data_IF_791821884608
#
_entry.id   IF_791821884608
#
_cell.length_a   1.000
_cell.length_b   1.000
_cell.length_c   1.000
_cell.angle_alpha   90.00
_cell.angle_beta   90.00
_cell.angle_gamma   90.00
#
_symmetry.space_group_name_H-M   'P 1'
#
loop_
_entity.id
_entity.type
_entity.pdbx_description
1 polymer ?
#
# COMPACT_ATOMS: atom_id res chain seq x y z
N UNK A 1 -0.96 -28.72 -4.36
CA UNK A 1 -0.87 -29.57 -5.61
C UNK A 1 -2.17 -29.37 -6.72
N UNK A 2 -2.90 -29.69 -6.69
CA UNK A 2 -4.01 -29.13 -7.82
C UNK A 2 -3.63 -27.90 -8.68
N UNK A 3 -3.59 -26.97 -7.92
CA UNK A 3 -3.74 -25.81 -8.81
C UNK A 3 -2.19 -25.61 -9.51
N UNK A 4 -1.00 -26.37 -8.96
CA UNK A 4 -0.04 -25.95 -9.36
C UNK A 4 0.70 -26.55 -10.78
N UNK A 5 -0.30 -28.18 -10.56
CA UNK A 5 -0.86 -29.03 -11.62
C UNK A 5 -1.18 -28.48 -12.74
N UNK A 6 -2.48 -27.42 -12.53
CA UNK A 6 -3.02 -26.39 -13.44
C UNK A 6 -2.52 -25.48 -14.21
N UNK A 7 -1.87 -24.94 -13.55
CA UNK A 7 -1.41 -23.97 -14.19
C UNK A 7 0.91 -24.17 -14.92
N UNK A 8 0.55 -25.65 -14.82
CA UNK A 8 1.90 -26.31 -14.96
C UNK A 8 3.02 -26.21 -14.90
N UNK A 9 3.21 -25.85 -13.41
CA UNK A 9 4.38 -25.88 -12.71
C UNK A 9 4.37 -27.24 -11.25
N UNK A 10 5.91 -27.34 -11.56
CA UNK A 10 5.92 -28.37 -10.94
C UNK A 10 6.67 -28.30 -9.67
N UNK A 11 6.97 -26.92 -9.24
CA UNK A 11 7.90 -26.45 -7.83
C UNK A 11 6.84 -25.75 -7.23
N UNK A 12 6.79 -25.93 -6.14
CA UNK A 12 5.94 -24.69 -5.47
C UNK A 12 6.46 -23.93 -4.23
N UNK A 13 6.65 -22.28 -4.58
CA UNK A 13 7.02 -21.41 -4.51
C UNK A 13 6.20 -21.22 -3.10
N UNK A 14 7.00 -20.86 -1.43
CA UNK A 14 6.18 -20.12 -0.35
C UNK A 14 6.11 -18.65 -0.64
N UNK A 15 4.93 -17.69 -0.17
CA UNK A 15 5.27 -16.38 -0.99
C UNK A 15 5.39 -15.70 0.52
N UNK A 16 6.36 -14.66 -0.06
CA UNK A 16 6.10 -13.54 0.95
C UNK A 16 4.97 -12.81 1.33
N UNK A 17 4.04 -12.81 2.78
CA UNK A 17 3.25 -12.22 2.94
C UNK A 17 3.11 -10.78 2.69
N UNK A 18 2.59 -10.02 2.55
CA UNK A 18 2.30 -8.63 2.56
C UNK A 18 0.93 -7.98 3.91
N UNK A 19 1.22 -8.22 4.92
CA UNK A 19 0.09 -7.97 5.74
C UNK A 19 0.17 -6.37 5.96
N UNK A 20 -1.14 -6.31 5.30
CA UNK A 20 -1.93 -4.87 5.54
C UNK A 20 -2.28 -4.43 7.18
N UNK A 21 -1.65 -3.55 7.64
CA UNK A 21 -1.30 -3.17 9.44
C UNK A 21 -1.55 -1.86 9.61
N UNK A 22 -2.24 -0.87 8.77
CA UNK A 22 -2.60 0.26 8.61
C UNK A 22 -3.76 0.34 7.67
N UNK A 23 -5.34 0.77 8.15
CA UNK A 23 -6.42 0.73 6.90
C UNK A 23 -6.63 2.13 6.92
N UNK A 24 -6.20 2.53 5.85
CA UNK A 24 -7.33 3.79 5.09
C UNK A 24 -8.24 3.65 4.08
N UNK A 25 -8.46 4.84 2.94
CA UNK A 25 -9.19 4.80 2.19
C UNK A 25 -10.70 4.25 2.26
N UNK A 26 -11.54 3.42 1.79
CA UNK A 26 -12.46 2.90 2.23
C UNK A 26 -12.64 1.81 2.74
N UNK A 27 -11.70 1.23 3.69
CA UNK A 27 -11.38 0.34 4.67
C UNK A 27 -11.42 0.91 6.09
N UNK A 28 -11.50 2.24 6.08
CA UNK A 28 -11.72 2.50 7.00
C UNK A 28 -11.84 3.99 7.72
N UNK A 29 -13.31 3.97 8.80
CA UNK A 29 -13.23 5.40 9.22
C UNK A 29 -12.89 6.63 9.81
N UNK A 30 -11.23 6.66 9.39
CA UNK A 30 -10.44 7.57 9.11
C UNK A 30 -10.34 8.50 8.13
N UNK A 31 -9.25 9.92 8.23
CA UNK A 31 -9.25 10.13 6.98
C UNK A 31 -8.20 10.29 6.14
N UNK A 32 -7.01 9.17 6.22
CA UNK A 32 -6.40 8.52 5.96
C UNK A 32 -6.96 7.92 4.20
N UNK A 33 -6.19 8.67 3.23
CA UNK A 33 -6.86 8.40 1.60
C UNK A 33 -6.24 7.28 1.16
N UNK A 34 -4.97 6.74 1.43
CA UNK A 34 -4.83 5.73 0.48
C UNK A 34 -4.88 4.47 1.75
N UNK A 35 -5.31 3.38 0.64
CA UNK A 35 -6.10 2.53 1.04
C UNK A 35 -5.67 1.43 2.48
N UNK A 36 -4.33 1.13 2.27
CA UNK A 36 -3.55 0.04 2.43
C UNK A 36 -1.90 0.38 2.62
N UNK A 37 -1.89 0.14 3.80
CA UNK A 37 0.00 0.06 4.50
C UNK A 37 0.28 -0.94 4.75
N UNK A 38 1.51 -1.50 4.15
CA UNK A 38 1.63 -3.27 4.20
C UNK A 38 3.27 -3.34 4.96
N UNK A 39 3.52 -4.38 5.10
CA UNK A 39 4.23 -5.27 5.75
C UNK A 39 4.87 -6.61 5.48
N UNK A 40 6.18 -6.12 4.33
CA UNK A 40 6.66 -7.64 3.61
C UNK A 40 7.85 -8.09 4.47
N UNK A 41 7.81 -8.96 5.09
CA UNK A 41 9.37 -9.64 5.80
C UNK A 41 9.68 -10.34 4.46
N UNK A 42 10.64 -9.68 3.52
CA UNK A 42 11.50 -10.29 2.44
C UNK A 42 12.83 -10.77 3.02
N UNK A 43 13.46 -9.85 4.10
CA UNK A 43 14.50 -10.51 5.14
C UNK A 43 14.45 -12.26 5.79
N UNK A 44 13.10 -12.98 5.53
CA UNK A 44 12.67 -13.99 6.44
C UNK A 44 13.24 -15.22 5.52
N UNK A 45 13.50 -16.01 6.04
CA UNK A 45 13.90 -16.88 5.53
C UNK A 45 13.14 -18.42 5.26
N UNK A 46 11.95 -18.46 5.67
CA UNK A 46 10.86 -19.70 5.71
C UNK A 46 9.57 -18.37 6.17
N UNK A 47 8.06 -18.73 5.59
CA UNK A 47 7.23 -18.50 5.38
C UNK A 47 7.12 -18.42 6.83
N UNK A 48 6.95 -19.29 7.92
CA UNK A 48 6.61 -19.56 9.14
C UNK A 48 7.46 -18.29 9.87
N UNK A 49 8.98 -18.09 10.04
CA UNK A 49 9.76 -16.72 10.44
C UNK A 49 9.08 -15.38 9.96
N UNK A 50 8.40 -15.12 8.28
CA UNK A 50 8.29 -14.31 7.82
C UNK A 50 6.95 -13.96 8.68
N UNK A 51 5.85 -15.10 8.80
CA UNK A 51 4.42 -14.81 9.87
C UNK A 51 4.51 -14.27 10.90
N UNK A 52 5.95 -14.64 11.80
CA UNK A 52 6.45 -14.72 12.85
C UNK A 52 6.67 -13.17 13.20
N UNK A 53 7.26 -12.41 12.34
CA UNK A 53 7.84 -11.09 12.30
C UNK A 53 6.86 -10.01 11.72
N UNK A 54 6.21 -10.52 10.84
CA UNK A 54 4.82 -9.61 10.40
C UNK A 54 4.03 -9.48 11.76
N UNK A 55 3.71 -10.56 12.67
CA UNK A 55 2.72 -10.59 14.03
C UNK A 55 3.63 -9.76 15.16
N UNK A 56 4.71 -9.72 14.92
CA UNK A 56 5.58 -8.38 16.22
C UNK A 56 5.46 -7.56 15.91
N UNK A 57 5.47 -7.07 14.48
CA UNK A 57 5.47 -5.51 14.32
C UNK A 57 3.94 -5.13 14.16
N UNK A 58 3.56 -5.93 14.24
CA UNK A 58 1.73 -5.72 13.92
C UNK A 58 1.57 -5.15 16.08
N UNK A 59 1.89 -5.95 16.62
CA UNK A 59 1.51 -6.13 18.08
C UNK A 59 2.68 -4.83 18.47
N UNK A 60 3.78 -4.44 18.25
CA UNK A 60 4.54 -2.92 18.42
C UNK A 60 3.66 -2.31 17.73
N UNK A 61 3.01 -2.01 16.69
CA UNK A 61 2.54 -0.92 15.69
C UNK A 61 1.28 -0.37 16.68
N UNK A 62 0.55 -1.38 17.18
CA UNK A 62 -0.39 -1.23 18.01
C UNK A 62 -0.18 -0.83 19.71
N UNK A 63 1.05 -0.81 19.96
CA UNK A 63 1.18 0.14 21.03
C UNK A 63 2.16 1.16 20.46
N UNK A 64 2.53 1.52 19.53
CA UNK A 64 3.37 2.78 19.07
C UNK A 64 1.71 3.75 18.39
N UNK A 65 1.16 3.50 17.81
CA UNK A 65 -0.53 3.77 17.77
C UNK A 65 -0.88 4.60 18.85
N UNK A 66 -1.23 3.39 20.20
CA UNK A 66 -1.51 3.72 21.72
C UNK A 66 -1.08 4.88 22.02
N UNK A 67 0.45 4.91 22.14
CA UNK A 67 1.16 5.64 22.52
C UNK A 67 1.05 7.36 21.95
N UNK A 68 0.52 7.37 21.04
CA UNK A 68 0.49 8.31 20.01
C UNK A 68 -0.70 8.79 19.69
N UNK A 69 -1.72 8.40 19.93
CA UNK A 69 -2.99 8.46 19.42
C UNK A 69 -4.18 7.96 21.07
N UNK A 70 -3.48 7.38 21.90
CA UNK A 70 -4.91 6.58 22.73
C UNK A 70 -5.50 5.61 22.39
N UNK A 71 -5.91 4.88 23.30
CA UNK A 71 -6.53 3.19 23.05
C UNK A 71 -7.45 3.33 21.85
N UNK A 72 -8.36 4.06 22.06
CA UNK A 72 -9.36 4.21 20.66
C UNK A 72 -8.88 4.07 19.24
N UNK A 73 -7.74 4.75 19.31
CA UNK A 73 -6.68 4.55 17.94
C UNK A 73 -6.50 3.07 17.50
N UNK A 74 -6.25 2.23 18.44
CA UNK A 74 -5.83 0.60 17.90
C UNK A 74 -7.41 -0.38 17.75
N UNK A 75 -8.40 0.51 17.12
CA UNK A 75 -9.46 -0.23 16.29
C UNK A 75 -8.86 -0.79 15.13
N UNK A 76 -9.15 -1.36 14.70
CA UNK A 76 -9.64 -2.23 13.18
C UNK A 76 -9.90 -2.10 12.17
N UNK A 77 -9.49 -1.60 11.28
CA UNK A 77 -10.73 -1.65 9.59
C UNK A 77 -10.91 -2.55 9.15
N UNK A 78 -11.50 -2.69 8.18
CA UNK A 78 -12.21 -3.96 7.59
C UNK A 78 -11.06 -5.22 7.14
N UNK A 79 -9.78 -4.80 7.00
CA UNK A 79 -8.53 -6.33 6.92
C UNK A 79 -7.62 -6.07 8.12
N UNK A 80 -8.49 -5.43 9.30
CA UNK A 80 -7.77 -5.79 10.59
C UNK A 80 -6.59 -5.11 10.51
N UNK A 81 -6.16 -4.03 10.05
CA UNK A 81 -5.18 -3.07 9.99
C UNK A 81 -5.61 -2.32 10.89
N UNK A 82 -4.91 -1.14 11.66
CA UNK A 82 -5.39 -0.35 12.65
C UNK A 82 -6.07 1.10 11.82
N UNK A 83 -6.44 1.46 12.13
CA UNK A 83 -7.43 2.74 11.71
C UNK A 83 -7.38 3.74 12.72
N UNK A 84 -6.26 4.54 12.65
CA UNK A 84 -5.68 5.65 13.70
C UNK A 84 -6.12 7.09 12.80
N UNK A 85 -6.93 7.84 13.27
CA UNK A 85 -7.56 9.29 12.75
C UNK A 85 -6.37 9.80 12.21
N UNK A 86 -5.54 9.62 11.61
CA UNK A 86 -4.45 10.41 10.67
C UNK A 86 -4.69 10.97 9.49
N UNK A 87 -4.45 11.84 8.63
CA UNK A 87 -4.97 12.42 7.17
C UNK A 87 -3.55 12.25 6.35
N UNK A 88 -2.33 12.43 7.10
CA UNK A 88 -1.20 12.63 6.47
C UNK A 88 -0.42 11.02 6.22
N UNK A 89 -0.78 10.68 4.51
CA UNK A 89 -0.05 9.20 4.40
C UNK A 89 1.47 8.68 4.71
N UNK A 90 2.18 10.17 5.30
CA UNK A 90 3.40 9.73 5.86
C UNK A 90 3.35 9.80 6.74
N UNK A 91 2.54 9.71 8.04
CA UNK A 91 2.66 9.62 9.15
C UNK A 91 2.53 7.96 8.78
N UNK A 92 1.33 7.26 8.70
CA UNK A 92 1.03 5.90 8.24
C UNK A 92 2.57 4.92 8.37
N UNK A 93 3.37 5.96 7.37
CA UNK A 93 4.78 5.10 7.06
C UNK A 93 5.86 5.23 8.27
N UNK A 94 5.81 6.53 9.06
CA UNK A 94 6.67 7.17 9.95
C UNK A 94 5.94 5.96 11.32
N UNK A 95 5.22 5.29 11.52
CA UNK A 95 4.19 4.53 12.13
C UNK A 95 5.21 3.58 12.32
N UNK A 96 5.01 2.96 10.95
CA UNK A 96 5.24 1.56 10.25
C UNK A 96 6.94 1.49 9.98
N UNK A 97 7.69 2.00 10.53
CA UNK A 97 9.22 2.18 10.54
C UNK A 97 9.66 2.30 11.80
N UNK A 98 8.60 3.10 12.77
CA UNK A 98 9.07 2.63 14.56
C UNK A 98 8.49 1.57 15.02
N UNK A 99 7.12 0.99 14.37
CA UNK A 99 6.94 -0.56 14.61
C UNK A 99 8.07 -1.71 14.37
N UNK A 100 8.82 -1.37 13.03
CA UNK A 100 9.77 -2.11 12.72
C UNK A 100 11.22 -2.20 13.51
N UNK A 101 11.23 -0.98 13.54
CA UNK A 101 12.74 -1.10 14.61
C UNK A 101 12.36 -1.47 16.11
N UNK A 102 11.08 -1.10 16.30
CA UNK A 102 10.84 -1.99 18.11
C UNK A 102 10.77 -3.08 17.95
N UNK A 103 10.62 -3.41 17.18
CA UNK A 103 10.47 -4.71 16.87
C UNK A 103 11.89 -5.78 16.19
N UNK A 104 12.97 -4.92 16.12
CA UNK A 104 14.44 -5.09 15.65
C UNK A 104 14.45 -5.89 14.51
N UNK A 105 13.38 -5.66 13.44
CA UNK A 105 13.48 -6.13 12.06
C UNK A 105 13.63 -5.14 10.70
N UNK A 106 14.29 -3.55 11.65
CA UNK A 106 14.91 -2.83 10.54
C UNK A 106 15.93 -3.27 9.63
N UNK A 107 15.68 -3.38 8.16
CA UNK A 107 16.65 -3.80 7.18
C UNK A 107 15.83 -5.05 6.80
N UNK A 108 15.23 -6.08 7.31
CA UNK A 108 14.30 -7.37 7.13
C UNK A 108 13.07 -7.21 6.65
N UNK A 109 12.38 -5.97 6.82
CA UNK A 109 10.93 -5.95 6.33
C UNK A 109 10.94 -4.81 5.81
N UNK A 110 10.37 -5.18 4.36
CA UNK A 110 10.34 -3.70 3.33
C UNK A 110 8.62 -3.45 4.01
N UNK A 111 7.98 -2.22 2.84
CA UNK A 111 7.11 -1.58 2.85
C UNK A 111 6.08 -2.06 1.84
N UNK A 112 4.56 -2.02 1.72
CA UNK A 112 4.02 -2.27 0.09
C UNK A 112 2.90 -0.95 0.40
N UNK A 113 2.57 -0.69 -0.29
CA UNK A 113 0.89 0.50 -0.21
C UNK A 113 0.21 -0.39 -1.13
N UNK A 114 -1.18 -0.32 -0.82
CA UNK A 114 -2.45 -0.20 -2.03
C UNK A 114 -3.08 1.21 -1.93
N UNK A 115 -2.97 1.67 -3.13
CA UNK A 115 -3.10 3.58 -2.66
C UNK A 115 -4.36 3.07 -3.42
N UNK A 116 -5.56 2.55 -4.17
CA UNK A 116 -6.83 2.33 -5.07
C UNK A 116 -6.40 3.84 -5.13
N UNK A 117 -5.82 4.38 -5.87
CA UNK A 117 -6.40 6.10 -6.40
C UNK A 117 -7.70 6.07 -6.96
N UNK A 118 -8.27 5.36 -8.10
CA UNK A 118 -9.68 5.33 -8.08
C UNK A 118 -10.61 6.02 -7.32
N UNK A 119 -10.94 5.52 -5.94
CA UNK A 119 -11.55 5.94 -5.15
C UNK A 119 -11.74 7.03 -4.73
N UNK A 120 -10.70 7.93 -5.22
CA UNK A 120 -10.55 9.59 -4.55
C UNK A 120 -9.63 10.39 -6.31
N UNK A 121 -10.06 9.69 -7.36
CA UNK A 121 -9.80 10.39 -8.79
C UNK A 121 -11.24 11.35 -8.46
N UNK A 122 -10.69 12.72 -9.12
CA UNK A 122 -11.61 13.54 -9.46
C UNK A 122 -11.40 14.82 -10.78
N UNK A 123 -11.94 14.15 -11.62
CA UNK A 123 -12.14 15.30 -12.74
C UNK A 123 -10.50 15.59 -13.71
N UNK A 124 -9.55 14.17 -14.03
CA UNK A 124 -7.99 14.18 -13.95
C UNK A 124 -7.39 15.13 -12.74
N UNK A 125 -7.68 14.44 -11.59
CA UNK A 125 -7.07 15.49 -10.37
C UNK A 125 -7.45 13.85 -9.70
N UNK A 126 -6.75 14.09 -7.80
CA UNK A 126 -7.04 13.32 -7.25
C UNK A 126 -6.60 14.34 -5.39
N UNK A 127 -8.10 13.54 -5.00
CA UNK A 127 -8.44 14.40 -3.29
C UNK A 127 -7.99 13.45 -2.80
N UNK A 128 -6.45 13.51 -1.91
CA UNK A 128 -6.62 13.56 -0.51
C UNK A 128 -7.15 13.34 0.55
N UNK A 129 -8.24 13.98 0.57
CA UNK A 129 -9.47 14.55 1.29
C UNK A 129 -10.47 13.67 1.65
N UNK A 130 -10.80 12.67 0.11
CA UNK A 130 -11.86 12.49 -0.20
C UNK A 130 -13.54 11.84 0.61
N UNK A 131 -12.54 11.35 1.95
CA UNK A 131 -13.90 11.60 2.89
C UNK A 131 -14.35 12.50 3.27
N UNK A 132 -13.83 13.51 3.48
CA UNK A 132 -14.46 14.61 3.51
C UNK A 132 -15.68 15.40 2.97
N UNK A 133 -16.80 15.45 3.59
CA UNK A 133 -18.00 15.58 2.62
C UNK A 133 -18.45 17.24 2.26
N UNK A 134 -17.17 17.93 2.38
CA UNK A 134 -17.20 19.41 1.92
C UNK A 134 -15.62 19.28 1.14
N UNK A 135 -14.60 18.31 0.48
CA UNK A 135 -13.71 18.65 -0.02
C UNK A 135 -13.67 20.12 -0.57
N UNK A 136 -12.34 20.80 -0.81
CA UNK A 136 -11.98 21.67 -1.72
C UNK A 136 -10.92 21.26 -2.54
N UNK A 137 -12.27 21.64 -3.73
CA UNK A 137 -11.24 21.19 -4.87
C UNK A 137 -9.90 22.19 -5.19
N UNK A 138 -9.60 23.11 -4.62
CA UNK A 138 -7.86 24.03 -5.31
C UNK A 138 -6.89 22.80 -3.89
N UNK A 139 -7.49 21.81 -3.37
CA UNK A 139 -6.20 20.65 -2.78
C UNK A 139 -6.03 19.99 -3.61
N UNK A 140 -6.93 19.38 -4.58
CA UNK A 140 -6.80 18.47 -5.26
C UNK A 140 -5.37 18.54 -6.04
N UNK A 141 -4.66 17.47 -6.68
CA UNK A 141 -3.08 17.71 -6.93
C UNK A 141 -3.55 16.76 -8.05
N UNK A 142 -2.66 16.89 -9.21
CA UNK A 142 -2.54 16.18 -10.16
C UNK A 142 -2.07 14.66 -10.19
N UNK A 143 -1.56 14.35 -11.07
CA UNK A 143 -1.22 12.56 -11.30
C UNK A 143 0.03 13.31 -11.36
N UNK A 144 1.21 14.23 -11.89
CA UNK A 144 2.44 14.47 -11.83
C UNK A 144 2.67 14.37 -10.01
N UNK A 145 2.00 15.57 -9.86
CA UNK A 145 1.93 15.77 -8.12
C UNK A 145 2.21 14.64 -7.65
N UNK A 146 1.20 13.32 -7.20
CA UNK A 146 1.04 12.43 -7.11
C UNK A 146 1.94 11.53 -7.29
N UNK A 147 2.50 11.25 -8.37
CA UNK A 147 3.93 10.27 -8.94
C UNK A 147 4.81 11.38 -7.54
N UNK A 148 5.49 12.22 -7.77
CA UNK A 148 6.40 12.88 -7.16
C UNK A 148 5.85 12.64 -5.51
N UNK A 149 4.83 12.20 -5.03
CA UNK A 149 4.63 11.83 -3.48
C UNK A 149 5.35 10.49 -3.35
N UNK A 150 4.78 9.55 -4.73
CA UNK A 150 5.31 8.03 -4.07
C UNK A 150 6.93 8.42 -4.77
N UNK A 151 7.30 8.92 -5.60
CA UNK A 151 9.04 9.54 -5.20
C UNK A 151 9.79 9.81 -4.00
N UNK A 152 8.92 10.33 -3.10
CA UNK A 152 9.19 10.53 -1.76
C UNK A 152 9.20 9.30 -1.01
N UNK A 153 7.71 8.99 -1.12
CA UNK A 153 8.29 7.58 -0.05
C UNK A 153 9.03 6.74 -0.59
N UNK A 154 8.91 6.32 -1.75
CA UNK A 154 10.02 5.56 -1.98
C UNK A 154 11.63 5.49 -1.70
N UNK A 155 11.96 6.86 -1.53
CA UNK A 155 13.04 7.45 -1.42
C UNK A 155 13.58 7.11 0.16
N UNK A 156 12.06 7.60 1.23
CA UNK A 156 12.39 7.61 2.49
C UNK A 156 11.91 6.44 3.13
N UNK A 157 11.68 5.60 2.62
CA UNK A 157 11.33 4.43 3.08
C UNK A 157 11.40 3.14 2.18
N UNK A 158 11.34 1.81 3.08
CA UNK A 158 11.69 0.58 2.45
C UNK A 158 10.78 -0.06 1.52
N UNK A 159 10.56 1.36 0.39
CA UNK A 159 9.45 0.83 -0.27
C UNK A 159 9.55 -0.52 -1.59
N UNK A 160 9.07 -1.30 -1.76
CA UNK A 160 9.13 -2.44 -2.56
C UNK A 160 7.89 -2.58 -3.50
N UNK A 161 6.49 -2.00 -3.27
CA UNK A 161 5.68 -2.49 -3.74
C UNK A 161 4.78 -1.17 -4.27
N UNK A 162 3.93 -0.94 -4.83
CA UNK A 162 2.75 0.44 -5.05
C UNK A 162 1.61 -0.28 -5.67
N UNK A 163 0.76 -0.27 -5.57
CA UNK A 163 -0.39 -0.87 -5.93
C UNK A 163 -1.63 0.40 -6.13
N UNK A 164 -1.88 0.15 -7.76
CA UNK A 164 -2.76 1.20 -7.75
C UNK A 164 -2.75 2.35 -7.80
N UNK A 165 -1.62 2.88 -7.88
CA UNK A 165 -1.15 4.73 -7.76
C UNK A 165 -1.48 5.98 -8.40
N UNK A 166 -2.76 5.12 -9.11
CA UNK A 166 -3.26 6.18 -10.57
C UNK A 166 -4.82 5.58 -10.59
N UNK A 167 -5.66 6.66 -11.29
CA UNK A 167 -6.59 6.23 -11.82
C UNK A 167 -6.96 4.35 -12.91
N UNK A 168 -7.72 4.02 -12.32
CA UNK A 168 -7.68 2.99 -13.41
C UNK A 168 -7.86 3.00 -15.15
N UNK A 169 -8.46 4.22 -15.25
CA UNK A 169 -8.00 4.51 -16.81
C UNK A 169 -6.41 5.58 -17.29
N UNK A 170 -6.11 5.96 -16.09
CA UNK A 170 -4.92 7.25 -16.44
C UNK A 170 -3.61 6.39 -16.62
N UNK A 171 -3.72 5.54 -17.71
CA UNK A 171 -2.35 5.29 -18.61
C UNK A 171 -1.07 6.26 -18.54
N UNK A 172 -1.13 7.37 -18.97
CA UNK A 172 -0.02 7.66 -18.92
C UNK A 172 0.45 7.72 -17.79
N UNK A 173 -0.10 8.11 -16.60
CA UNK A 173 0.50 8.61 -15.27
C UNK A 173 1.38 6.63 -14.61
N UNK A 174 0.12 5.91 -15.23
CA UNK A 174 1.15 4.85 -14.48
C UNK A 174 1.81 3.97 -15.43
N UNK A 175 2.21 4.82 -16.99
CA UNK A 175 3.40 4.75 -17.78
C UNK A 175 4.32 5.53 -16.94
N UNK A 176 4.21 6.70 -17.27
CA UNK A 176 5.44 7.81 -16.27
C UNK A 176 5.70 7.04 -15.32
N UNK A 177 5.08 7.02 -13.99
CA UNK A 177 5.45 6.03 -12.83
C UNK A 177 6.16 5.15 -13.00
N UNK A 178 5.72 3.92 -13.68
CA UNK A 178 6.63 2.42 -13.86
C UNK A 178 8.12 2.70 -14.91
N UNK A 179 7.84 3.99 -15.88
CA UNK A 179 9.44 4.43 -16.30
C UNK A 179 10.58 4.80 -15.10
N UNK A 180 9.74 5.68 -14.40
CA UNK A 180 10.90 6.38 -13.13
C UNK A 180 11.26 5.67 -11.87
N UNK A 181 10.68 4.33 -11.69
CA UNK A 181 10.79 3.95 -10.59
C UNK A 181 11.40 2.16 -10.76
N UNK A 182 11.96 1.95 -9.97
CA UNK A 182 12.49 0.59 -10.01
C UNK A 182 12.04 -0.66 -9.24
N UNK A 183 10.99 -0.24 -7.85
CA UNK A 183 10.06 -1.19 -7.42
C UNK A 183 9.34 -1.16 -8.09
N UNK A 184 8.07 -2.38 -7.47
CA UNK A 184 7.03 -3.32 -7.98
C UNK A 184 5.97 -2.20 -8.11
N UNK A 185 5.64 -2.06 -9.69
CA UNK A 185 4.10 -1.31 -9.91
C UNK A 185 2.71 -2.07 -9.74
N UNK A 186 1.87 -2.61 -9.14
CA UNK A 186 0.92 -3.70 -8.93
C UNK A 186 -0.57 -2.95 -9.69
N UNK A 187 -1.06 -3.44 -10.92
CA UNK A 187 -2.27 -2.98 -11.28
C UNK A 187 -3.60 -4.04 -10.79
N UNK A 188 -4.42 -3.36 -9.95
CA UNK A 188 -5.58 -4.18 -9.31
C UNK A 188 -6.70 -3.75 -10.42
N UNK A 189 -7.29 -2.75 -9.61
CA UNK A 189 -8.53 -1.90 -10.48
C UNK A 189 -7.78 -1.82 -12.09
N UNK A 190 -6.53 -1.38 -12.26
CA UNK A 190 -6.31 -0.74 -13.63
C UNK A 190 -6.52 -2.07 -14.44
N UNK A 191 -6.59 -3.45 -14.18
CA UNK A 191 -6.23 -4.98 -14.91
C UNK A 191 -7.37 -5.69 -14.50
N UNK A 192 -8.03 -5.44 -13.18
CA UNK A 192 -9.17 -6.35 -13.18
C UNK A 192 -9.14 -7.78 -12.72
N UNK A 193 -7.58 -8.60 -13.21
CA UNK A 193 -7.32 -9.57 -13.58
C UNK A 193 -8.01 -10.07 -14.95
N UNK A 194 -8.06 -9.06 -15.97
CA UNK A 194 -8.74 -9.30 -17.37
C UNK A 194 -7.81 -9.35 -18.49
N UNK A 195 -7.74 -10.45 -19.30
CA UNK A 195 -6.48 -10.64 -20.27
C UNK A 195 -6.39 -9.25 -20.76
N UNK A 196 -7.34 -8.68 -21.81
CA UNK A 196 -7.34 -7.45 -22.18
C UNK A 196 -6.77 -6.50 -21.62
N UNK A 197 -6.91 -5.73 -20.58
CA UNK A 197 -6.49 -5.07 -19.73
C UNK A 197 -5.00 -4.95 -19.66
N UNK A 198 -4.50 -6.51 -18.88
CA UNK A 198 -3.19 -6.67 -18.96
C UNK A 198 -2.74 -6.62 -20.16
N UNK A 199 -2.85 -7.25 -21.35
CA UNK A 199 -2.42 -7.12 -22.35
C UNK A 199 -2.24 -5.79 -22.94
N UNK A 200 -3.13 -4.52 -22.67
CA UNK A 200 -2.94 -3.27 -22.86
C UNK A 200 -1.66 -2.79 -21.79
N UNK A 201 -1.87 -3.10 -20.82
CA UNK A 201 -0.71 -2.73 -19.48
C UNK A 201 0.62 -3.31 -19.81
N UNK A 202 0.61 -4.31 -20.39
CA UNK A 202 1.71 -4.40 -21.14
C UNK A 202 2.32 -3.61 -21.84
N UNK A 203 1.67 -3.98 -22.86
CA UNK A 203 1.73 -2.84 -24.10
C UNK A 203 1.98 -1.55 -23.81
N UNK A 204 1.37 -0.94 -22.82
CA UNK A 204 1.93 0.70 -22.29
C UNK A 204 3.18 0.76 -21.74
N UNK A 205 3.60 -0.51 -20.95
CA UNK A 205 4.58 -0.70 -19.98
C UNK A 205 3.93 0.12 -18.48
N UNK A 206 2.64 0.02 -18.05
CA UNK A 206 1.99 0.54 -17.35
C UNK A 206 2.32 -0.52 -16.07
#
# INVERSE_FOLDING_TARGET
RYLAELAGRTEVILPVPAFNVINGGSHAGNKLAMQEFMILPTGATTFSEALKMGSEVFHHLKNVIKGRFGLDATSVGDEGGFAPNILNNKDALTLINEAIAKAGYTGKIDIGMDVAASEFYRDGKYDLDFKNPTPDPSTFITPDQLGELYQEFIKENPMVSIEDPFDQDDWDAWTKLTANTTIQIVGDDLTVTNPKRIATAVEKKA
#
